data_IF_959806629779
#
_entry.id   IF_959806629779
#
_cell.length_a   1.000
_cell.length_b   1.000
_cell.length_c   1.000
_cell.angle_alpha   90.00
_cell.angle_beta   90.00
_cell.angle_gamma   90.00
#
_symmetry.space_group_name_H-M   'P 1'
#
loop_
_entity.id
_entity.type
_entity.pdbx_description
1 polymer ?
#
# COMPACT_ATOMS: atom_id res chain seq x y z
N UNK A 1 12.73 -8.23 8.99
CA UNK A 1 10.92 -9.14 8.98
C UNK A 1 11.83 -10.58 8.99
N UNK A 2 11.23 -10.90 10.18
CA UNK A 2 11.41 -12.38 10.00
C UNK A 2 10.06 -13.07 9.84
N UNK A 3 10.19 -13.69 8.40
CA UNK A 3 9.08 -15.08 8.38
C UNK A 3 8.96 -15.74 9.42
N UNK A 4 7.44 -15.53 10.23
CA UNK A 4 7.22 -16.68 10.59
C UNK A 4 6.66 -17.41 9.63
N UNK A 5 7.12 -18.50 9.16
CA UNK A 5 6.76 -19.71 8.76
C UNK A 5 6.36 -20.04 10.55
N UNK A 6 5.30 -20.08 10.55
CA UNK A 6 4.60 -21.02 10.99
C UNK A 6 4.94 -22.42 11.01
N UNK A 7 5.80 -22.56 11.58
CA UNK A 7 6.87 -24.14 11.46
C UNK A 7 5.67 -25.04 11.04
N UNK A 8 4.87 -25.09 9.89
CA UNK A 8 4.46 -26.42 9.15
C UNK A 8 5.60 -27.29 8.36
N UNK A 9 6.46 -27.80 9.92
CA UNK A 9 6.35 -29.41 9.50
C UNK A 9 5.45 -30.23 8.82
N UNK A 10 5.20 -30.20 7.75
CA UNK A 10 4.34 -31.46 7.66
C UNK A 10 2.93 -30.62 7.01
N UNK A 11 2.37 -31.27 5.59
CA UNK A 11 0.83 -30.99 5.46
C UNK A 11 0.37 -30.81 5.95
N UNK A 12 -0.23 -29.67 6.42
CA UNK A 12 -1.34 -29.46 7.39
C UNK A 12 -2.38 -29.47 7.07
N UNK A 13 -3.38 -29.93 7.45
CA UNK A 13 -5.15 -30.06 6.71
C UNK A 13 -5.44 -28.43 6.68
N UNK A 14 -5.94 -28.10 5.86
CA UNK A 14 -6.79 -26.84 5.59
C UNK A 14 -7.21 -26.42 7.08
N UNK A 15 -6.25 -25.37 7.47
CA UNK A 15 -6.76 -24.97 9.13
C UNK A 15 -7.77 -23.70 8.54
N UNK A 16 -8.55 -23.53 9.50
CA UNK A 16 -10.13 -22.81 9.20
C UNK A 16 -8.63 -21.13 9.73
N UNK A 17 -8.74 -20.00 8.78
CA UNK A 17 -8.31 -18.96 8.36
C UNK A 17 -8.36 -18.18 9.93
N UNK A 18 -9.58 -18.30 10.78
CA UNK A 18 -9.16 -17.90 12.23
C UNK A 18 -8.23 -18.51 13.24
N UNK A 19 -8.37 -19.87 13.04
CA UNK A 19 -8.08 -20.54 13.70
C UNK A 19 -6.69 -20.22 13.52
N UNK A 20 -5.59 -20.11 12.08
CA UNK A 20 -4.31 -20.00 12.74
C UNK A 20 -4.24 -18.19 12.49
N UNK A 21 -5.11 -17.52 12.80
CA UNK A 21 -4.58 -15.85 13.07
C UNK A 21 -4.54 -16.30 14.31
N UNK A 22 -5.56 -17.24 15.18
CA UNK A 22 -5.44 -17.13 16.49
C UNK A 22 -3.76 -17.70 17.34
N UNK A 23 -3.04 -18.43 16.12
CA UNK A 23 -1.83 -19.12 16.72
C UNK A 23 -0.85 -18.33 16.01
N UNK A 24 -1.06 -17.36 15.04
CA UNK A 24 -0.30 -16.51 14.84
C UNK A 24 -0.08 -14.99 16.20
N UNK A 25 -1.06 -15.08 16.30
CA UNK A 25 -1.37 -13.66 17.48
C UNK A 25 -0.42 -14.84 18.82
N UNK A 26 -0.62 -16.05 19.29
CA UNK A 26 -0.32 -16.47 20.13
C UNK A 26 1.32 -16.95 20.26
N UNK A 27 2.05 -16.64 19.07
CA UNK A 27 3.05 -16.90 18.83
C UNK A 27 4.08 -16.08 18.51
N UNK A 28 3.68 -14.84 18.85
CA UNK A 28 4.20 -13.45 19.01
C UNK A 28 4.75 -13.46 20.02
N UNK A 29 5.99 -13.33 19.78
CA UNK A 29 7.21 -13.21 21.10
C UNK A 29 8.00 -11.63 21.09
N UNK A 30 7.84 -10.85 20.21
CA UNK A 30 8.75 -9.77 20.08
C UNK A 30 8.10 -9.07 21.15
N UNK A 31 9.21 -7.98 21.16
CA UNK A 31 9.09 -6.60 22.65
C UNK A 31 8.55 -5.75 21.63
N UNK A 32 8.18 -5.53 20.55
CA UNK A 32 7.57 -4.39 20.16
C UNK A 32 5.85 -4.66 19.63
N UNK A 33 5.41 -4.07 18.89
CA UNK A 33 3.58 -4.44 18.02
C UNK A 33 3.55 -5.26 16.69
N UNK A 34 3.91 -6.28 16.69
CA UNK A 34 4.52 -7.23 15.28
C UNK A 34 3.52 -6.94 14.45
N UNK A 35 3.46 -6.79 13.33
CA UNK A 35 2.48 -6.63 12.06
C UNK A 35 2.64 -8.62 11.48
N UNK A 36 0.70 -8.28 11.29
CA UNK A 36 0.33 -9.43 10.67
C UNK A 36 0.30 -8.82 8.68
N UNK A 37 0.76 -9.79 8.11
CA UNK A 37 0.84 -9.95 7.01
C UNK A 37 0.38 -11.73 6.34
N UNK A 38 -0.34 -11.11 4.95
CA UNK A 38 -1.23 -12.42 4.40
C UNK A 38 -0.67 -12.58 2.86
N UNK A 39 0.21 -13.78 2.67
CA UNK A 39 0.27 -14.09 1.75
C UNK A 39 -0.42 -15.29 1.02
N UNK A 40 -1.03 -14.85 -0.54
CA UNK A 40 -1.90 -15.75 -0.95
C UNK A 40 -1.43 -16.06 -2.52
N UNK A 41 -1.50 -16.95 -1.98
CA UNK A 41 -0.79 -17.88 -3.21
C UNK A 41 -1.31 -17.83 -4.40
N UNK A 42 -1.65 -17.84 -5.53
CA UNK A 42 -2.86 -17.26 -6.66
C UNK A 42 -2.28 -18.55 -7.79
N UNK A 43 -3.48 -18.84 -8.38
CA UNK A 43 -3.48 -19.88 -9.56
C UNK A 43 -3.06 -19.36 -10.97
N UNK A 44 -2.31 -18.24 -10.97
CA UNK A 44 -2.15 -17.55 -12.17
C UNK A 44 -0.64 -17.73 -12.91
N UNK A 45 -0.46 -17.48 -14.25
CA UNK A 45 0.88 -17.19 -14.73
C UNK A 45 1.30 -16.04 -14.58
N UNK A 46 2.26 -15.57 -13.54
CA UNK A 46 2.58 -14.17 -13.46
C UNK A 46 3.16 -13.56 -15.29
N UNK A 47 3.93 -14.35 -15.87
CA UNK A 47 4.46 -13.94 -16.92
C UNK A 47 3.91 -13.49 -17.78
N UNK A 48 1.94 -13.60 -18.12
CA UNK A 48 1.54 -13.38 -18.77
C UNK A 48 0.03 -11.83 -18.08
N UNK A 49 0.66 -11.33 -18.69
CA UNK A 49 0.00 -9.45 -18.41
C UNK A 49 -1.14 -9.51 -17.66
N UNK A 50 -1.99 -10.54 -18.41
CA UNK A 50 -3.46 -10.38 -18.64
C UNK A 50 -4.48 -10.75 -17.13
N UNK A 51 -2.63 -11.96 -16.58
CA UNK A 51 -3.30 -12.55 -15.08
C UNK A 51 -2.73 -11.48 -14.37
N UNK A 52 -1.77 -10.36 -14.50
CA UNK A 52 -1.16 -9.84 -13.15
C UNK A 52 -2.63 -9.18 -12.27
N UNK A 53 -2.73 -9.53 -10.98
CA UNK A 53 -3.10 -9.06 -9.78
C UNK A 53 -2.89 -7.90 -9.33
N UNK A 54 -3.39 -6.59 -9.21
CA UNK A 54 -3.16 -5.86 -8.78
C UNK A 54 -4.41 -4.88 -8.19
N UNK A 55 -4.76 -4.44 -6.99
CA UNK A 55 -5.66 -3.94 -6.82
C UNK A 55 -5.31 -3.43 -4.92
N UNK A 56 -6.96 -2.58 -4.73
CA UNK A 56 -6.56 -2.29 -3.09
C UNK A 56 -8.11 -2.89 -2.60
N UNK A 57 -7.66 -2.52 -1.44
CA UNK A 57 -8.81 -2.79 -0.16
C UNK A 57 -8.70 -1.84 1.60
N UNK A 58 -9.70 -1.77 1.30
CA UNK A 58 -10.01 -1.05 2.62
C UNK A 58 -9.84 -1.99 3.95
N UNK A 59 -9.43 -1.82 4.91
CA UNK A 59 -9.36 -2.17 5.64
C UNK A 59 -10.42 -1.93 6.97
N UNK A 60 -11.19 -2.65 7.40
CA UNK A 60 -11.97 -1.86 8.62
C UNK A 60 -11.55 -1.47 9.70
N UNK A 61 -10.56 -2.12 10.21
CA UNK A 61 -9.73 -1.06 11.32
C UNK A 61 -8.44 -0.84 11.19
N UNK A 62 -7.82 -0.63 9.48
CA UNK A 62 -6.93 -0.12 9.17
C UNK A 62 -5.89 -1.03 9.61
N UNK A 63 -4.31 -0.38 9.26
CA UNK A 63 -3.13 -1.39 9.40
C UNK A 63 -2.61 -0.78 10.75
N UNK A 64 -2.85 0.33 11.21
CA UNK A 64 -2.51 0.49 12.92
C UNK A 64 -0.85 1.52 12.62
N UNK A 65 -0.58 1.24 11.03
CA UNK A 65 -0.02 2.66 10.91
C UNK A 65 -0.39 4.19 10.30
N UNK A 66 0.59 5.44 10.80
CA UNK A 66 0.12 6.32 10.03
C UNK A 66 0.59 6.76 8.73
N UNK A 67 -0.05 6.73 7.91
CA UNK A 67 0.39 6.90 6.48
C UNK A 67 0.56 8.26 6.37
N UNK A 68 1.73 8.70 5.83
CA UNK A 68 1.88 10.52 5.24
C UNK A 68 1.84 10.27 3.45
N UNK A 69 0.19 11.27 3.52
CA UNK A 69 -0.24 11.22 1.77
C UNK A 69 0.54 12.02 1.16
N UNK A 70 1.21 11.90 -0.10
CA UNK A 70 1.44 13.46 -0.92
C UNK A 70 -0.02 13.09 -2.13
N UNK A 71 0.06 14.63 -2.68
CA UNK A 71 -0.63 14.53 -3.57
C UNK A 71 0.00 15.40 -5.07
N UNK A 72 -0.26 14.92 -5.57
CA UNK A 72 0.77 16.02 -6.96
C UNK A 72 -1.27 16.32 -7.55
N UNK A 73 -1.04 17.95 -7.05
CA UNK A 73 -2.19 18.28 -7.85
C UNK A 73 -2.05 19.79 -8.26
N UNK A 74 -2.82 20.46 -9.34
CA UNK A 74 -2.94 21.96 -9.68
C UNK A 74 -2.85 22.83 -8.40
N UNK A 75 -2.23 24.33 -8.20
CA UNK A 75 -2.57 24.92 -7.49
C UNK A 75 -3.97 24.96 -6.73
N UNK A 76 -4.54 25.26 -7.75
CA UNK A 76 -5.87 25.36 -7.15
C UNK A 76 -6.49 24.31 -6.35
N UNK A 77 -6.29 23.19 -6.71
CA UNK A 77 -6.81 22.08 -5.43
C UNK A 77 -5.82 21.53 -4.19
N UNK A 78 -4.64 22.50 -4.09
CA UNK A 78 -3.81 22.43 -2.98
C UNK A 78 -4.07 22.41 -1.80
N UNK A 79 -4.75 23.03 -1.89
CA UNK A 79 -5.12 23.96 -0.18
C UNK A 79 -6.80 22.24 0.33
N UNK A 80 -7.25 22.11 -0.85
CA UNK A 80 -8.45 21.12 -0.81
C UNK A 80 -7.67 19.86 -0.24
N UNK A 81 -6.69 19.49 -0.94
CA UNK A 81 -6.11 18.31 -0.87
C UNK A 81 -4.80 18.25 0.57
N UNK A 82 -4.57 19.48 1.06
CA UNK A 82 -4.21 19.72 2.96
C UNK A 82 -5.30 19.56 3.59
N UNK A 83 -6.73 19.97 3.52
CA UNK A 83 -7.82 20.08 4.44
C UNK A 83 -8.79 18.67 4.33
N UNK A 84 -8.06 17.54 2.88
CA UNK A 84 -8.27 16.25 3.34
C UNK A 84 -7.76 15.41 3.99
N UNK A 85 -5.99 16.20 4.13
CA UNK A 85 -5.03 15.57 5.28
C UNK A 85 -3.86 15.04 4.45
N UNK A 86 -3.43 15.23 3.40
CA UNK A 86 -2.30 15.38 2.56
C UNK A 86 -1.70 16.28 3.49
N UNK A 87 -0.18 15.69 3.67
CA UNK A 87 1.08 16.23 4.61
C UNK A 87 1.55 17.33 3.14
N UNK A 88 1.85 16.80 2.01
CA UNK A 88 2.10 17.51 0.91
C UNK A 88 1.42 17.49 0.33
N UNK A 89 1.06 19.19 -1.06
CA UNK A 89 0.26 19.18 -1.86
C UNK A 89 0.88 20.01 -2.70
N UNK A 90 1.13 19.68 -4.03
CA UNK A 90 1.92 20.47 -5.14
C UNK A 90 2.06 19.84 -6.34
N UNK A 91 2.68 20.55 -7.56
CA UNK A 91 3.04 20.39 -8.68
C UNK A 91 3.94 20.04 -8.99
N UNK A 92 4.82 20.96 -9.54
CA UNK A 92 6.69 20.55 -9.92
C UNK A 92 7.65 20.71 -8.70
N UNK A 93 6.70 21.72 -7.77
CA UNK A 93 8.07 21.80 -6.59
C UNK A 93 8.00 20.36 -5.81
N UNK A 94 7.33 19.64 -5.66
CA UNK A 94 7.06 18.62 -5.37
C UNK A 94 7.73 17.29 -6.14
N UNK A 95 8.08 17.35 -7.68
CA UNK A 95 8.93 16.55 -8.60
C UNK A 95 10.04 17.37 -8.23
N UNK A 96 10.40 18.39 -8.06
CA UNK A 96 11.64 19.09 -7.87
C UNK A 96 12.49 18.26 -6.46
N UNK A 97 11.43 18.48 -5.60
CA UNK A 97 11.95 17.39 -4.06
C UNK A 97 12.29 16.35 -4.34
N UNK A 98 11.53 15.43 -4.49
CA UNK A 98 11.92 14.07 -5.15
C UNK A 98 12.73 13.68 -6.09
N UNK A 99 12.94 14.67 -7.19
CA UNK A 99 13.92 14.63 -8.22
C UNK A 99 15.24 14.50 -7.16
N UNK A 100 15.46 15.34 -5.51
CA UNK A 100 16.56 15.94 -5.19
C UNK A 100 16.95 14.38 -3.95
N UNK A 101 15.84 13.42 -4.22
CA UNK A 101 16.17 12.50 -3.03
C UNK A 101 15.16 12.14 -2.19
N UNK A 102 13.89 13.54 -1.85
CA UNK A 102 13.34 13.23 -0.88
C UNK A 102 12.13 12.53 -0.85
N UNK A 103 11.82 11.82 -0.24
CA UNK A 103 10.97 10.37 -0.47
C UNK A 103 10.18 9.88 1.23
N UNK A 104 10.05 11.35 1.72
CA UNK A 104 9.79 10.46 3.17
C UNK A 104 8.14 11.18 3.33
N UNK A 105 7.65 10.13 2.64
CA UNK A 105 5.74 9.80 2.52
C UNK A 105 5.55 8.09 2.55
N UNK A 106 4.74 7.88 2.51
CA UNK A 106 4.07 6.56 2.09
C UNK A 106 3.01 5.89 1.31
N UNK A 107 2.50 7.28 0.59
CA UNK A 107 1.45 7.08 -0.71
C UNK A 107 1.62 8.74 -1.12
N UNK A 108 1.42 8.23 -2.43
CA UNK A 108 1.34 9.29 -3.29
C UNK A 108 -0.14 9.73 -4.02
N UNK A 109 -0.54 10.35 -4.37
CA UNK A 109 -1.91 10.68 -5.16
C UNK A 109 -1.50 11.52 -6.60
N UNK A 110 -2.41 11.20 -7.48
CA UNK A 110 -2.00 12.27 -8.37
C UNK A 110 -3.11 12.64 -9.31
N UNK A 111 -3.68 14.25 -9.33
CA UNK A 111 -4.82 14.00 -10.36
C UNK A 111 -4.52 13.40 -11.86
N UNK A 112 -5.12 12.93 -12.66
CA UNK A 112 -4.72 12.50 -14.23
C UNK A 112 -3.87 13.59 -14.97
N UNK A 113 -4.16 14.75 -14.81
CA UNK A 113 -3.37 15.94 -15.59
C UNK A 113 -2.18 16.30 -14.98
N UNK A 114 -2.02 16.15 -14.06
CA UNK A 114 -0.31 15.57 -13.47
C UNK A 114 0.84 14.53 -13.45
N UNK A 115 -0.26 13.72 -14.06
CA UNK A 115 0.72 12.74 -14.00
C UNK A 115 1.32 12.33 -15.57
N UNK A 116 1.24 13.60 -16.46
CA UNK A 116 2.28 13.95 -17.54
C UNK A 116 3.86 14.04 -16.76
N UNK A 117 3.62 14.90 -15.43
CA UNK A 117 4.88 15.58 -14.98
C UNK A 117 4.98 14.44 -13.82
N UNK A 118 4.83 13.50 -13.25
CA UNK A 118 4.87 12.81 -12.38
C UNK A 118 5.91 11.41 -13.13
N UNK A 119 5.39 11.53 -14.63
CA UNK A 119 6.63 10.75 -15.20
C UNK A 119 7.69 10.56 -15.04
N UNK A 120 8.34 12.33 -15.04
CA UNK A 120 9.47 12.49 -14.62
C UNK A 120 10.00 11.95 -13.38
N UNK A 121 9.45 11.49 -12.65
CA UNK A 121 10.09 10.99 -11.10
C UNK A 121 9.57 9.47 -11.23
N UNK A 122 9.30 9.21 -12.54
CA UNK A 122 8.56 7.44 -12.13
C UNK A 122 9.98 6.51 -12.08
N UNK A 123 10.73 6.74 -12.40
CA UNK A 123 12.08 6.32 -12.02
C UNK A 123 12.33 5.64 -10.76
N UNK A 124 12.36 7.20 -9.98
CA UNK A 124 12.23 6.58 -8.29
C UNK A 124 11.30 6.25 -7.66
N UNK A 125 9.95 6.44 -7.75
CA UNK A 125 8.83 6.36 -7.35
C UNK A 125 8.12 4.65 -7.61
N UNK A 126 9.03 4.48 -9.08
CA UNK A 126 8.12 2.85 -9.20
C UNK A 126 8.63 1.85 -8.71
N UNK A 127 9.98 1.30 -8.30
CA UNK A 127 10.77 0.31 -7.72
C UNK A 127 10.52 0.45 -6.53
N UNK A 128 9.89 1.90 -5.97
CA UNK A 128 9.06 1.64 -4.46
C UNK A 128 8.01 1.69 -4.01
N UNK A 129 7.51 1.24 -5.18
CA UNK A 129 5.97 1.29 -4.92
C UNK A 129 5.03 2.52 -4.92
N UNK A 130 5.54 3.17 -4.82
CA UNK A 130 5.08 4.71 -4.71
C UNK A 130 4.14 5.66 -5.78
N UNK A 131 4.58 5.03 -6.99
CA UNK A 131 4.03 5.65 -8.53
C UNK A 131 2.53 5.62 -8.06
N UNK A 132 1.87 6.87 -8.15
CA UNK A 132 0.23 6.95 -8.51
C UNK A 132 -0.10 5.91 -9.42
N UNK A 133 -1.17 5.20 -9.91
CA UNK A 133 -1.81 4.07 -10.58
C UNK A 133 -3.12 4.15 -10.52
N UNK A 134 -3.86 3.78 -11.98
CA UNK A 134 -4.99 3.61 -11.76
C UNK A 134 -5.97 2.60 -11.67
N UNK A 135 -4.81 1.27 -12.15
CA UNK A 135 -5.57 0.26 -10.95
C UNK A 135 -5.67 -0.14 -9.86
N UNK A 136 -4.99 1.12 -8.95
CA UNK A 136 -5.08 0.70 -7.74
C UNK A 136 -6.45 1.94 -6.97
N UNK A 137 -6.47 2.91 -7.94
CA UNK A 137 -7.35 4.18 -7.56
C UNK A 137 -6.35 5.39 -7.37
N UNK A 138 -5.40 5.21 -7.40
CA UNK A 138 -4.21 6.61 -6.72
C UNK A 138 -4.51 7.84 -7.95
N UNK A 139 -4.78 7.04 -8.91
CA UNK A 139 -4.99 8.60 -10.42
C UNK A 139 -6.76 8.60 -10.49
N UNK A 140 -6.86 9.75 -9.52
CA UNK A 140 -8.42 10.53 -9.58
C UNK A 140 -8.62 11.87 -9.44
N UNK A 141 -9.99 12.57 -9.86
CA UNK A 141 -10.21 13.77 -9.83
C UNK A 141 -10.71 13.70 -8.24
N UNK A 142 -10.86 12.59 -7.86
CA UNK A 142 -11.56 12.71 -6.38
C UNK A 142 -10.35 12.11 -5.55
N UNK A 143 -9.55 12.88 -5.39
CA UNK A 143 -8.35 12.91 -4.52
C UNK A 143 -8.69 12.83 -3.17
N UNK A 144 -9.93 13.63 -3.02
CA UNK A 144 -10.35 14.27 -0.98
C UNK A 144 -10.54 12.77 -0.27
N UNK A 145 -11.34 11.68 -1.24
CA UNK A 145 -11.96 10.48 -0.53
C UNK A 145 -10.74 9.73 -0.43
N UNK A 146 -10.07 9.24 -1.62
CA UNK A 146 -8.89 8.80 -1.83
C UNK A 146 -7.74 8.96 -0.83
N UNK A 147 -7.39 10.36 -0.04
CA UNK A 147 -6.74 10.43 0.99
C UNK A 147 -7.34 10.26 2.07
N UNK A 148 -8.75 10.70 2.37
CA UNK A 148 -9.29 9.78 4.03
C UNK A 148 -8.92 8.21 4.21
N UNK A 149 -9.65 7.60 3.03
CA UNK A 149 -9.48 5.95 2.73
C UNK A 149 -7.69 5.37 2.71
N UNK A 150 -6.97 5.79 2.40
CA UNK A 150 -5.60 5.80 2.30
C UNK A 150 -5.31 5.97 4.03
N UNK A 151 -5.47 7.01 4.67
CA UNK A 151 -5.44 6.79 6.49
C UNK A 151 -5.91 6.12 6.92
N UNK A 152 -7.19 5.87 6.69
CA UNK A 152 -8.15 5.25 7.09
C UNK A 152 -7.55 3.51 7.68
N UNK A 153 -6.75 3.09 6.34
CA UNK A 153 -6.01 1.87 6.20
C UNK A 153 -6.67 1.31 4.81
N UNK A 154 -6.38 2.12 3.82
CA UNK A 154 -6.58 1.45 2.35
C UNK A 154 -5.58 0.35 2.27
N UNK A 155 -5.23 -0.63 1.59
CA UNK A 155 -3.90 -1.19 1.24
C UNK A 155 -3.87 -1.32 0.01
N UNK A 156 -2.70 -1.43 -0.78
CA UNK A 156 -2.78 -1.92 -1.89
C UNK A 156 -1.88 -3.06 -2.36
N UNK A 157 -2.28 -3.69 -2.70
CA UNK A 157 -1.42 -5.00 -3.07
C UNK A 157 -1.47 -5.91 -4.93
N UNK A 158 -0.24 -6.63 -4.89
CA UNK A 158 -0.14 -7.25 -6.27
C UNK A 158 0.45 -8.60 -6.23
N UNK A 159 0.20 -9.26 -6.93
CA UNK A 159 1.07 -10.32 -7.52
C UNK A 159 2.61 -10.08 -7.47
N UNK A 160 3.78 -11.08 -7.27
CA UNK A 160 5.10 -11.16 -7.26
C UNK A 160 5.58 -11.96 -8.92
N UNK A 161 6.43 -12.25 -9.12
CA UNK A 161 7.04 -12.93 -10.13
C UNK A 161 6.66 -14.35 -9.73
N UNK A 162 6.39 -14.74 -8.42
CA UNK A 162 6.11 -16.16 -8.04
C UNK A 162 4.37 -16.97 -8.10
N UNK A 163 3.37 -15.52 -8.31
CA UNK A 163 2.35 -15.40 -8.37
C UNK A 163 1.61 -15.40 -6.97
N UNK A 164 2.60 -15.05 -6.01
CA UNK A 164 2.02 -14.48 -4.71
C UNK A 164 1.70 -13.12 -4.75
N UNK A 165 0.22 -12.55 -3.88
CA UNK A 165 0.05 -11.40 -3.50
C UNK A 165 0.41 -11.52 -1.95
N UNK A 166 0.95 -10.30 -1.50
CA UNK A 166 1.46 -10.27 -0.14
C UNK A 166 1.03 -9.01 0.12
N UNK A 167 -0.02 -9.11 1.01
CA UNK A 167 -1.02 -7.44 2.00
C UNK A 167 -0.60 -7.75 3.27
N UNK A 168 -0.25 -6.62 4.08
CA UNK A 168 -0.49 -6.29 5.41
C UNK A 168 -1.57 -6.29 5.83
N UNK A 169 -2.06 -7.33 7.10
CA UNK A 169 -3.49 -7.53 7.68
C UNK A 169 -3.50 -6.70 8.49
N UNK A 170 -2.62 -6.46 9.44
CA UNK A 170 -2.67 -5.88 10.60
C UNK A 170 -1.89 -5.97 11.61
N UNK A 171 -1.98 -5.50 13.27
CA UNK A 171 -0.95 -5.91 13.95
C UNK A 171 -1.98 -6.62 15.08
N UNK A 172 -0.70 -7.88 15.72
CA UNK A 172 -0.67 -8.40 16.70
C UNK A 172 -1.71 -7.89 18.11
N UNK A 173 -1.68 -6.29 18.03
CA UNK A 173 -2.31 -5.65 19.28
C UNK A 173 -3.99 -5.03 18.98
N UNK A 174 -4.51 -5.91 17.75
CA UNK A 174 -5.96 -5.90 17.11
C UNK A 174 -6.39 -6.78 17.77
N UNK A 175 -5.64 -7.66 18.20
CA UNK A 175 -6.62 -9.02 19.22
C UNK A 175 -7.29 -10.22 18.07
#
# INVERSE_FOLDING_TARGET
MRKIDAGVQGHTAAQNVREALEQVVKTAKAKFDESVDVDVVLGIDPNKGEQTVRSSVLLPHGTGKKVRVIAFVKSENEEKAKAAGAEFAGGEDLIAKIESGWLDFDAAIATPDMMALVGKVARVLGPRGLLPNNRVGTVTFDFASIIRELKQGRVSFRNDKGGVAHAPFGKVSFG
#
